data_IF_130419964171
#
_entry.id   IF_130419964171
#
_cell.length_a   1.000
_cell.length_b   1.000
_cell.length_c   1.000
_cell.angle_alpha   90.00
_cell.angle_beta   90.00
_cell.angle_gamma   90.00
#
_symmetry.space_group_name_H-M   'P 1'
#
loop_
_entity.id
_entity.type
_entity.pdbx_description
1 polymer ?
#
# COMPACT_ATOMS: atom_id res chain seq x y z
N UNK A 1 -16.72 11.25 -20.09
CA UNK A 1 -16.04 11.47 -18.78
C UNK A 1 -15.53 13.02 -18.90
N UNK A 2 -15.82 13.96 -18.13
CA UNK A 2 -15.28 15.21 -18.06
C UNK A 2 -13.66 15.15 -17.73
N UNK A 3 -12.59 15.34 -17.93
CA UNK A 3 -11.02 15.33 -17.98
C UNK A 3 -11.15 16.58 -16.62
N UNK A 4 -10.39 16.32 -15.81
CA UNK A 4 -10.15 17.15 -14.56
C UNK A 4 -8.74 17.42 -14.27
N UNK A 5 -8.13 18.53 -13.82
CA UNK A 5 -7.01 19.14 -13.45
C UNK A 5 -6.69 18.83 -12.08
N UNK A 6 -5.29 18.35 -11.60
CA UNK A 6 -5.03 18.30 -10.18
C UNK A 6 -3.56 18.84 -10.24
N UNK A 7 -3.28 19.27 -9.01
CA UNK A 7 -1.88 19.97 -8.76
C UNK A 7 -1.25 18.55 -7.83
N UNK A 8 -0.28 17.48 -8.29
CA UNK A 8 0.32 16.91 -7.43
C UNK A 8 1.93 17.23 -7.89
N UNK A 9 2.41 17.39 -6.32
CA UNK A 9 3.59 17.72 -6.03
C UNK A 9 4.24 19.21 -6.99
N UNK A 10 3.03 19.88 -6.72
CA UNK A 10 3.53 21.23 -7.42
C UNK A 10 2.74 21.55 -9.29
N UNK A 11 3.27 20.15 -9.43
CA UNK A 11 2.90 19.84 -11.06
C UNK A 11 1.63 19.69 -11.51
N UNK A 12 1.05 20.26 -12.57
CA UNK A 12 -0.33 20.29 -13.17
C UNK A 12 0.06 19.04 -13.94
N UNK A 13 -1.31 18.16 -13.59
CA UNK A 13 -1.94 16.50 -14.13
C UNK A 13 -3.26 16.47 -14.84
N UNK A 14 -3.54 15.77 -15.86
CA UNK A 14 -4.41 15.16 -16.36
C UNK A 14 -5.12 14.47 -15.45
N UNK A 15 -6.46 14.00 -15.10
CA UNK A 15 -7.32 12.80 -14.84
C UNK A 15 -8.71 13.01 -15.52
N UNK A 16 -9.44 11.78 -15.12
CA UNK A 16 -10.65 11.60 -15.71
C UNK A 16 -11.34 11.54 -14.28
N UNK A 17 -12.37 12.19 -14.37
CA UNK A 17 -13.79 12.33 -13.13
C UNK A 17 -13.89 10.84 -13.28
N UNK A 18 -14.17 10.39 -11.67
CA UNK A 18 -14.66 9.12 -11.69
C UNK A 18 -13.26 8.54 -11.56
N UNK A 19 -11.84 8.60 -11.47
CA UNK A 19 -10.70 8.43 -11.18
C UNK A 19 -10.32 8.44 -9.58
N UNK A 20 -9.75 7.57 -9.13
CA UNK A 20 -8.60 7.93 -7.25
C UNK A 20 -7.72 8.55 -7.91
N UNK A 21 -7.09 8.90 -6.47
CA UNK A 21 -5.90 10.08 -6.89
C UNK A 21 -4.77 8.68 -7.09
N UNK A 22 -4.50 7.56 -6.67
CA UNK A 22 -3.59 6.54 -6.85
C UNK A 22 -3.91 6.60 -8.48
N UNK A 23 -4.72 5.99 -9.62
CA UNK A 23 -5.18 5.67 -10.79
C UNK A 23 -4.73 7.15 -11.53
N UNK A 24 -4.57 8.61 -10.95
CA UNK A 24 -4.16 9.56 -11.71
C UNK A 24 -2.63 9.77 -11.58
N UNK A 25 -2.24 9.36 -10.26
CA UNK A 25 -0.52 8.89 -9.82
C UNK A 25 0.09 8.31 -11.26
N UNK A 26 -0.23 7.32 -11.07
CA UNK A 26 -0.06 5.48 -11.80
C UNK A 26 0.05 6.40 -13.68
N UNK A 27 -0.86 6.56 -14.08
CA UNK A 27 -0.95 7.27 -15.38
C UNK A 27 -0.03 8.50 -15.89
N UNK A 28 0.36 8.95 -15.05
CA UNK A 28 1.39 10.42 -14.58
C UNK A 28 2.34 10.36 -14.22
N UNK A 29 3.10 8.69 -13.87
CA UNK A 29 4.44 7.98 -13.62
C UNK A 29 4.49 8.99 -12.49
N UNK A 30 3.88 8.72 -11.51
CA UNK A 30 3.89 9.60 -9.58
C UNK A 30 4.17 8.38 -9.08
N UNK A 31 5.27 7.85 -8.26
CA UNK A 31 5.45 6.92 -7.81
C UNK A 31 4.38 7.23 -6.42
N UNK A 32 3.66 5.99 -6.09
CA UNK A 32 2.56 6.04 -4.69
C UNK A 32 2.48 4.72 -4.28
N UNK A 33 3.31 4.33 -3.11
CA UNK A 33 3.65 3.19 -3.03
C UNK A 33 2.68 2.23 -2.57
N UNK A 34 2.07 1.18 -2.67
CA UNK A 34 1.20 0.05 -2.45
C UNK A 34 1.71 -1.18 -1.96
N UNK A 35 0.82 -1.98 -1.01
CA UNK A 35 0.86 -3.70 -0.74
C UNK A 35 -0.65 -4.29 -0.86
N UNK A 36 -1.51 -3.50 -0.77
CA UNK A 36 -2.74 -4.33 -1.20
C UNK A 36 -3.25 -4.03 -2.72
N UNK A 37 -3.23 -2.88 -2.61
CA UNK A 37 -3.70 -2.31 -4.39
C UNK A 37 -3.01 -3.50 -5.24
N UNK A 38 -3.78 -4.01 -6.17
CA UNK A 38 -3.47 -4.63 -7.49
C UNK A 38 -4.32 -4.91 -8.30
N UNK A 39 -3.84 -4.68 -9.67
CA UNK A 39 -4.15 -4.26 -10.65
C UNK A 39 -5.60 -5.47 -11.84
N UNK A 40 -6.43 -4.92 -11.62
CA UNK A 40 -8.05 -5.83 -11.91
C UNK A 40 -8.54 -6.48 -10.39
N UNK A 41 -7.79 -6.13 -9.30
CA UNK A 41 -8.68 -6.37 -8.21
C UNK A 41 -9.45 -4.59 -7.56
N UNK A 42 -10.17 -4.60 -6.87
CA UNK A 42 -11.06 -3.37 -6.25
C UNK A 42 -10.61 -3.09 -5.04
N UNK A 43 -10.03 -1.64 -4.85
CA UNK A 43 -9.59 -1.20 -3.73
C UNK A 43 -9.90 -1.10 -2.68
N UNK A 44 -9.29 -1.01 -1.44
CA UNK A 44 -9.64 -1.29 -0.18
C UNK A 44 -8.94 -0.41 0.79
N UNK A 45 -7.95 -0.08 0.73
CA UNK A 45 -6.97 0.90 1.26
C UNK A 45 -6.64 0.26 2.70
N UNK A 46 -5.96 -1.21 2.43
CA UNK A 46 -6.26 -2.14 3.84
C UNK A 46 -4.73 -1.44 4.35
N UNK A 47 -4.00 -1.49 3.54
CA UNK A 47 -2.58 -1.42 3.92
C UNK A 47 -1.91 -0.29 4.57
N UNK A 48 -2.52 1.13 3.98
CA UNK A 48 -2.24 2.84 4.34
C UNK A 48 -0.66 2.98 3.47
N UNK A 49 -0.02 1.85 3.11
CA UNK A 49 0.76 2.63 1.81
C UNK A 49 0.67 3.70 1.18
N UNK A 50 -0.11 3.97 0.51
CA UNK A 50 -0.65 4.65 -0.61
C UNK A 50 -1.05 6.15 -0.23
N UNK A 51 -0.52 6.38 1.52
CA UNK A 51 -1.02 7.72 1.95
C UNK A 51 -0.20 8.58 1.19
N UNK A 52 -1.34 10.51 1.21
CA UNK A 52 -1.03 10.97 0.48
C UNK A 52 -1.82 12.41 1.30
N UNK A 53 -1.17 13.34 1.16
CA UNK A 53 -1.35 14.61 1.73
C UNK A 53 -2.39 15.52 0.96
N UNK A 54 -3.14 16.24 1.16
CA UNK A 54 -4.42 16.76 0.31
C UNK A 54 -4.24 18.20 1.16
N UNK A 55 -4.32 19.69 0.47
CA UNK A 55 -4.43 20.44 1.12
C UNK A 55 -5.67 21.00 2.47
N UNK A 56 -6.79 20.42 1.72
CA UNK A 56 -7.78 20.63 2.64
C UNK A 56 -8.40 19.49 3.82
N UNK A 57 -7.30 18.32 3.39
CA UNK A 57 -7.29 17.50 4.89
C UNK A 57 -6.20 18.05 6.02
N UNK A 58 -7.21 16.93 6.84
CA UNK A 58 -6.45 17.45 8.10
C UNK A 58 -5.80 16.17 8.38
N UNK A 59 -6.06 15.11 7.53
CA UNK A 59 -4.78 13.62 8.27
C UNK A 59 -4.55 13.61 7.10
N UNK A 60 -3.15 12.68 6.53
CA UNK A 60 -3.17 11.81 5.38
C UNK A 60 -3.92 10.76 5.28
N UNK A 61 -4.73 11.07 3.69
CA UNK A 61 -5.50 10.10 2.89
C UNK A 61 -4.84 8.89 2.31
N UNK A 62 -5.59 7.87 2.37
CA UNK A 62 -5.32 6.75 1.18
C UNK A 62 -5.74 7.39 0.11
N UNK A 63 -4.54 7.20 -1.32
CA UNK A 63 -4.76 7.57 -2.15
C UNK A 63 -5.56 6.93 -3.71
N UNK A 64 -5.21 5.61 -2.59
CA UNK A 64 -6.45 3.96 -3.86
C UNK A 64 -7.69 4.25 -3.71
N UNK A 65 -7.65 5.10 -2.46
CA UNK A 65 -9.66 5.30 -2.34
C UNK A 65 -10.33 6.35 -2.29
N UNK A 66 -9.09 7.39 -2.24
CA UNK A 66 -9.74 8.64 -2.66
C UNK A 66 -9.96 9.26 -3.67
N UNK A 67 -11.60 9.77 -4.05
CA UNK A 67 -11.53 10.26 -5.39
C UNK A 67 -10.91 11.26 -5.77
N UNK A 68 -10.59 11.30 -6.84
CA UNK A 68 -10.28 12.79 -7.57
C UNK A 68 -11.12 13.67 -7.53
N UNK A 69 -10.88 14.85 -7.87
CA UNK A 69 -11.87 16.28 -8.29
C UNK A 69 -10.96 16.79 -8.53
N UNK A 70 -11.48 17.92 -9.44
CA UNK A 70 -11.12 18.72 -9.96
C UNK A 70 -10.45 20.34 -8.94
N UNK A 71 -9.22 20.79 -9.27
CA UNK A 71 -8.30 21.36 -8.29
C UNK A 71 -8.00 20.96 -6.83
N UNK A 72 -7.69 19.61 -7.07
CA UNK A 72 -7.10 19.01 -5.84
C UNK A 72 -5.43 19.43 -6.04
N UNK A 73 -4.99 19.46 -4.58
CA UNK A 73 -3.78 19.79 -4.62
C UNK A 73 -3.12 18.80 -3.87
N UNK A 74 -2.27 17.99 -4.13
CA UNK A 74 -1.73 16.63 -3.20
C UNK A 74 -0.80 16.57 -3.40
N UNK A 75 -0.16 16.61 -2.52
CA UNK A 75 1.28 16.16 -2.09
C UNK A 75 1.56 14.38 -1.88
N UNK A 76 2.92 13.93 -2.58
CA UNK A 76 3.02 12.35 -2.24
C UNK A 76 4.12 12.28 -2.16
N UNK A 77 5.46 13.13 -1.23
CA UNK A 77 6.30 13.09 -1.09
C UNK A 77 6.53 14.69 -0.33
N UNK A 78 6.49 14.00 1.47
CA UNK A 78 6.63 14.99 2.14
C UNK A 78 7.22 13.85 3.69
N UNK A 79 8.44 14.72 4.39
CA UNK A 79 8.85 14.03 5.71
C UNK A 79 7.77 13.46 6.43
N UNK A 80 6.62 14.13 6.83
CA UNK A 80 5.32 13.53 7.17
C UNK A 80 4.78 11.83 7.07
N UNK A 81 5.00 12.20 5.73
CA UNK A 81 4.47 11.20 4.85
C UNK A 81 5.76 9.91 4.93
N UNK A 82 6.26 10.07 4.76
CA UNK A 82 7.62 9.07 4.97
C UNK A 82 7.98 8.64 6.30
N UNK A 83 7.48 9.48 7.23
CA UNK A 83 7.83 9.27 8.83
C UNK A 83 6.60 8.56 8.80
N UNK A 84 5.05 8.50 8.06
CA UNK A 84 3.98 7.58 8.30
C UNK A 84 3.86 6.63 7.85
N UNK A 85 4.36 6.20 6.76
CA UNK A 85 4.61 5.11 6.02
C UNK A 85 6.15 4.37 6.43
N UNK A 86 6.98 4.80 7.26
CA UNK A 86 8.24 4.01 7.74
C UNK A 86 7.23 3.36 9.34
N UNK A 87 6.39 4.20 10.07
CA UNK A 87 5.58 3.82 11.49
C UNK A 87 4.58 2.77 10.56
N UNK A 88 3.64 2.50 9.45
CA UNK A 88 3.37 1.53 8.95
C UNK A 88 3.59 0.27 8.92
N UNK A 89 4.96 0.25 8.00
CA UNK A 89 5.75 -0.75 7.98
C UNK A 89 6.01 -1.30 9.31
N UNK A 90 6.43 -0.75 10.32
CA UNK A 90 7.14 -0.86 11.78
C UNK A 90 5.75 -1.88 12.19
N UNK A 91 4.78 -1.27 12.43
CA UNK A 91 3.10 -2.09 12.58
C UNK A 91 2.95 -3.47 12.02
N UNK A 92 3.11 -3.49 10.35
CA UNK A 92 2.84 -4.40 9.76
C UNK A 92 3.94 -5.43 10.15
N UNK A 93 5.45 -5.19 10.30
CA UNK A 93 6.12 -6.08 10.71
C UNK A 93 5.94 -6.57 12.14
N UNK A 94 5.10 -5.79 12.95
CA UNK A 94 4.92 -6.41 14.39
C UNK A 94 4.07 -7.30 14.65
N UNK A 95 3.19 -7.25 13.50
CA UNK A 95 1.69 -8.32 13.21
C UNK A 95 2.16 -9.59 13.07
N UNK A 96 3.00 -9.86 12.54
CA UNK A 96 3.29 -11.35 11.92
C UNK A 96 4.97 -11.73 11.74
N UNK A 97 5.50 -13.11 11.49
CA UNK A 97 6.66 -13.10 11.52
C UNK A 97 7.14 -13.08 10.35
N UNK A 98 7.53 -12.01 10.34
CA UNK A 98 8.99 -11.86 9.15
C UNK A 98 10.01 -11.71 8.92
N UNK A 99 10.57 -13.39 9.25
CA UNK A 99 12.20 -13.78 9.53
C UNK A 99 12.74 -13.87 8.13
N UNK A 100 13.17 -12.28 6.95
CA UNK A 100 13.51 -12.83 5.59
C UNK A 100 14.58 -13.81 5.56
N UNK A 101 15.26 -13.85 6.47
CA UNK A 101 16.79 -14.52 6.12
C UNK A 101 15.89 -16.06 6.01
N UNK A 102 15.16 -16.61 6.67
CA UNK A 102 14.54 -17.64 5.80
C UNK A 102 13.41 -17.80 4.89
N UNK A 103 13.23 -16.65 4.44
CA UNK A 103 11.70 -16.28 3.49
C UNK A 103 12.46 -16.92 2.28
N UNK A 104 11.91 -17.25 1.37
CA UNK A 104 12.20 -17.94 -0.34
C UNK A 104 11.47 -16.53 -0.90
N UNK A 105 10.76 -15.80 -0.71
CA UNK A 105 10.63 -14.33 -1.33
C UNK A 105 11.87 -13.27 -0.95
N UNK A 106 12.57 -13.46 0.05
CA UNK A 106 13.59 -12.72 0.17
C UNK A 106 13.89 -12.35 -1.01
N UNK A 107 14.52 -10.95 -1.22
CA UNK A 107 15.15 -10.64 -2.18
C UNK A 107 13.92 -9.71 -3.42
N UNK A 108 12.75 -11.07 -3.66
CA UNK A 108 11.93 -10.29 -4.69
C UNK A 108 10.24 -9.61 -3.73
N UNK A 109 10.62 -9.66 -2.62
CA UNK A 109 9.51 -9.26 -2.01
C UNK A 109 9.22 -8.25 -1.53
N UNK A 110 7.60 -7.13 -1.60
CA UNK A 110 7.32 -5.97 -2.31
C UNK A 110 7.51 -5.06 -0.53
N UNK A 111 7.31 -6.22 0.41
CA UNK A 111 7.51 -5.61 2.16
C UNK A 111 9.02 -5.11 2.54
N UNK A 112 9.65 -6.32 2.07
CA UNK A 112 10.87 -5.75 2.15
C UNK A 112 11.82 -4.48 1.12
N UNK A 113 11.26 -4.27 0.05
CA UNK A 113 11.69 -3.57 -0.70
C UNK A 113 11.17 -2.29 -0.36
N UNK A 114 10.01 -2.16 0.32
CA UNK A 114 9.47 -0.60 1.10
C UNK A 114 10.32 -0.72 2.45
N UNK A 115 10.71 -1.77 3.31
CA UNK A 115 11.18 -1.45 4.29
C UNK A 115 12.50 -0.94 4.11
N UNK A 116 13.49 -1.32 2.97
CA UNK A 116 14.51 -0.52 3.21
C UNK A 116 14.18 0.96 2.30
N UNK A 117 13.49 0.94 1.36
CA UNK A 117 13.39 2.30 0.73
C UNK A 117 13.17 3.51 1.73
N UNK A 118 11.92 3.39 2.69
CA UNK A 118 12.02 3.69 4.06
C UNK A 118 13.01 3.91 5.46
N UNK A 119 14.12 2.98 4.82
CA UNK A 119 15.03 3.19 6.12
C UNK A 119 14.59 2.61 7.09
N UNK A 120 13.43 1.66 7.28
CA UNK A 120 13.39 0.52 8.71
C UNK A 120 14.25 0.17 9.12
N UNK A 121 15.37 0.87 9.55
CA UNK A 121 16.60 0.45 10.18
C UNK A 121 15.86 -0.52 11.88
N UNK A 122 15.22 -0.31 12.31
CA UNK A 122 14.49 -0.82 13.97
C UNK A 122 12.87 -0.64 13.67
N UNK A 123 12.70 -1.31 15.00
CA UNK A 123 10.96 -1.91 15.15
C UNK A 123 11.00 -1.42 16.37
N UNK A 124 10.22 -0.07 16.94
CA UNK A 124 10.04 0.37 17.65
C UNK A 124 8.91 -0.25 19.00
N UNK A 125 7.75 -1.05 18.30
CA UNK A 125 7.18 -1.63 18.26
C UNK A 125 7.56 -2.94 19.46
N UNK A 126 6.42 -4.21 20.03
CA UNK A 126 6.58 -5.42 20.42
C UNK A 126 6.44 -6.10 19.71
N UNK A 127 7.00 -7.04 18.76
CA UNK A 127 6.43 -8.40 18.10
C UNK A 127 5.33 -9.29 18.73
N UNK A 128 4.36 -9.49 18.02
CA UNK A 128 2.99 -10.37 18.90
C UNK A 128 3.64 -11.62 18.43
N UNK A 129 3.97 -12.24 17.31
CA UNK A 129 5.12 -13.30 17.11
C UNK A 129 3.88 -14.43 17.35
N UNK A 130 3.03 -14.15 16.55
CA UNK A 130 1.29 -15.50 16.87
C UNK A 130 1.64 -17.01 15.95
N UNK A 131 1.83 -18.05 17.13
CA UNK A 131 1.55 -18.97 16.06
C UNK A 131 0.51 -19.00 15.43
N UNK A 132 0.28 -19.13 14.20
CA UNK A 132 -0.67 -19.31 13.69
C UNK A 132 -0.37 -21.08 12.46
N UNK A 133 -1.64 -21.33 12.19
CA UNK A 133 -2.02 -22.77 11.23
C UNK A 133 -1.14 -22.41 9.67
N UNK A 134 -0.46 -23.00 9.30
CA UNK A 134 0.06 -23.04 7.60
C UNK A 134 -0.97 -24.19 6.91
N UNK A 135 -1.85 -23.16 5.89
CA UNK A 135 -2.58 -24.21 4.99
C UNK A 135 -1.93 -24.88 3.99
N UNK A 136 -2.08 -26.17 3.94
CA UNK A 136 -1.66 -26.67 2.59
C UNK A 136 -2.17 -27.74 2.01
N UNK A 137 -3.71 -27.68 2.88
CA UNK A 137 -4.44 -28.38 1.58
C UNK A 137 -4.38 -28.85 0.20
N UNK A 138 -4.60 -27.88 -0.37
CA UNK A 138 -4.47 -27.81 -1.77
C UNK A 138 -2.98 -28.12 -2.12
N UNK A 139 -2.72 -28.47 -3.43
CA UNK A 139 -1.51 -29.47 -4.26
C UNK A 139 -0.62 -28.05 -4.55
N UNK A 140 -1.32 -27.36 -5.08
CA UNK A 140 -0.24 -25.83 -5.74
C UNK A 140 -0.61 -24.38 -4.94
N UNK A 141 -1.08 -24.74 -3.93
CA UNK A 141 -0.98 -23.16 -3.17
C UNK A 141 -0.24 -23.79 -1.85
N UNK A 142 0.33 -23.05 -1.01
CA UNK A 142 0.20 -23.42 0.54
C UNK A 142 -0.04 -22.05 0.93
N UNK A 143 -0.39 -21.86 2.02
CA UNK A 143 -0.97 -20.29 2.72
C UNK A 143 -0.01 -20.55 4.25
N UNK A 144 0.90 -19.81 4.08
CA UNK A 144 1.43 -19.65 5.73
C UNK A 144 0.85 -18.08 6.48
N UNK A 145 -0.32 -18.25 6.77
CA UNK A 145 -0.70 -16.81 8.04
C UNK A 145 0.24 -16.09 8.86
N UNK A 146 1.56 -16.90 8.81
CA UNK A 146 2.42 -16.13 10.13
C UNK A 146 2.98 -15.00 8.91
N UNK A 147 3.18 -15.15 7.61
CA UNK A 147 3.77 -14.16 6.67
C UNK A 147 2.93 -12.91 6.58
N UNK A 148 1.45 -13.13 6.68
CA UNK A 148 0.60 -12.91 6.03
C UNK A 148 0.52 -11.01 6.27
N UNK A 149 0.63 -10.48 5.28
CA UNK A 149 0.35 -8.42 6.04
C UNK A 149 -1.45 -8.06 5.95
N UNK A 150 -1.97 -8.82 5.66
CA UNK A 150 -3.56 -8.91 5.97
C UNK A 150 -4.12 -8.00 4.75
N UNK A 151 -3.66 -7.88 3.68
CA UNK A 151 -4.07 -7.41 2.60
C UNK A 151 -5.04 -7.20 1.92
N UNK A 152 -5.43 -8.35 2.30
CA UNK A 152 -6.60 -9.06 1.58
C UNK A 152 -6.72 -9.43 0.04
N UNK A 153 -5.54 -9.11 -0.75
CA UNK A 153 -5.28 -9.75 -2.23
C UNK A 153 -5.41 -10.54 -2.29
N UNK A 154 -5.37 -11.91 -2.00
CA UNK A 154 -6.02 -13.13 -1.99
C UNK A 154 -7.48 -13.33 -1.93
N UNK A 155 -8.04 -13.14 -1.31
CA UNK A 155 -9.70 -13.02 -0.96
C UNK A 155 -10.38 -12.27 -2.06
N UNK A 156 -10.05 -10.99 -2.23
CA UNK A 156 -10.26 -10.33 -3.23
C UNK A 156 -10.61 -10.95 -4.84
N UNK A 157 -8.96 -11.72 -5.01
CA UNK A 157 -8.37 -12.24 -6.55
C UNK A 157 -9.80 -13.61 -6.28
N UNK A 158 -10.01 -14.16 -5.29
CA UNK A 158 -10.54 -15.42 -5.12
C UNK A 158 -12.57 -15.11 -5.40
N UNK A 159 -12.69 -13.85 -4.99
CA UNK A 159 -14.46 -13.28 -5.38
C UNK A 159 -14.52 -12.05 -6.48
N UNK A 160 -13.68 -11.96 -6.76
CA UNK A 160 -12.99 -10.72 -7.81
C UNK A 160 -13.41 -11.80 -9.22
N UNK A 161 -12.77 -12.77 -9.58
CA UNK A 161 -11.61 -13.36 -10.78
C UNK A 161 -11.87 -14.55 -10.80
N UNK A 162 -11.79 -15.35 -9.43
CA UNK A 162 -12.53 -16.64 -9.91
C UNK A 162 -13.27 -17.14 -9.80
#
# INVERSE_FOLDING_TARGET
MNDITLTINGKQVKGKAGDTVLEICQANSIDVPTLCHLEGLSDVGACRMCVVEIERERRPVPACTYPARDGLVVKTHTEQLERYRRQILELIFTERNHFCMFCEQSGDCELQKLAYRYQMDNVRYPYTFPSLSVDSLSDYLVIDHNRCILCGRCIRACSEVA
#
